data_IF_007500116369
#
_entry.id   IF_007500116369
#
_cell.length_a   1.000
_cell.length_b   1.000
_cell.length_c   1.000
_cell.angle_alpha   90.00
_cell.angle_beta   90.00
_cell.angle_gamma   90.00
#
_symmetry.space_group_name_H-M   'P 1'
#
loop_
_entity.id
_entity.type
_entity.pdbx_description
1 polymer ?
#
# COMPACT_ATOMS: atom_id res chain seq x y z
N UNK A 1 7.46 25.20 13.74
CA UNK A 1 6.88 25.53 12.04
C UNK A 1 7.05 24.80 11.76
N UNK A 2 5.54 23.57 11.48
CA UNK A 2 5.50 22.68 10.69
C UNK A 2 4.36 22.65 9.60
N UNK A 3 4.09 23.83 8.99
CA UNK A 3 2.71 24.16 8.29
C UNK A 3 3.00 23.97 6.44
N UNK A 4 3.99 23.61 6.21
CA UNK A 4 3.77 25.01 4.70
C UNK A 4 3.48 23.09 3.84
N UNK A 5 4.08 22.01 4.48
CA UNK A 5 3.80 20.87 3.40
C UNK A 5 2.65 20.31 3.39
N UNK A 6 1.83 20.44 4.60
CA UNK A 6 0.63 19.68 4.77
C UNK A 6 -0.47 20.99 3.89
N UNK A 7 -0.77 21.88 3.81
CA UNK A 7 -1.58 23.28 3.30
C UNK A 7 -1.61 22.94 1.71
N UNK A 8 0.14 22.25 1.27
CA UNK A 8 -0.23 22.77 -0.31
C UNK A 8 -0.91 21.08 -0.94
N UNK A 9 -0.82 20.15 0.29
CA UNK A 9 -1.36 18.78 -0.10
C UNK A 9 -2.93 18.72 -0.21
N UNK A 10 -3.71 19.62 1.17
CA UNK A 10 -5.51 19.85 1.24
C UNK A 10 -5.23 20.78 -0.05
N UNK A 11 -4.57 21.90 -0.14
CA UNK A 11 -5.23 22.35 -1.57
C UNK A 11 -5.37 21.96 -2.96
N UNK A 12 -4.29 21.08 -3.06
CA UNK A 12 -4.15 20.28 -4.43
C UNK A 12 -6.11 19.28 -4.75
N UNK A 13 -6.18 18.59 -3.31
CA UNK A 13 -7.17 17.60 -3.29
C UNK A 13 -8.56 18.48 -3.25
N UNK A 14 -8.65 19.71 -2.75
CA UNK A 14 -10.13 20.49 -2.92
C UNK A 14 -10.23 21.08 -4.51
N UNK A 15 -9.11 21.63 -4.98
CA UNK A 15 -8.33 21.92 -6.59
C UNK A 15 -9.36 20.69 -7.32
N UNK A 16 -9.08 19.77 -7.05
CA UNK A 16 -9.25 18.47 -7.88
C UNK A 16 -10.81 17.89 -8.06
N UNK A 17 -11.49 18.36 -6.85
CA UNK A 17 -12.63 17.40 -6.67
C UNK A 17 -14.09 17.81 -7.81
N UNK A 18 -13.58 18.48 -8.50
CA UNK A 18 -14.70 19.44 -9.67
C UNK A 18 -13.98 19.14 -10.64
N UNK A 19 -12.56 18.76 -11.11
CA UNK A 19 -12.47 18.12 -12.12
C UNK A 19 -13.15 16.87 -13.13
N UNK A 20 -13.00 17.48 -14.37
CA UNK A 20 -13.28 16.03 -15.59
C UNK A 20 -12.64 14.99 -15.06
N UNK A 21 -12.70 13.51 -15.08
CA UNK A 21 -11.68 12.49 -15.15
C UNK A 21 -10.53 12.50 -13.59
N UNK A 22 -10.22 11.12 -13.70
CA UNK A 22 -9.18 10.69 -12.84
C UNK A 22 -8.25 9.95 -13.07
N UNK A 23 -7.52 10.14 -14.48
CA UNK A 23 -6.19 9.82 -14.87
C UNK A 23 -5.10 10.04 -13.88
N UNK A 24 -5.14 11.28 -13.48
CA UNK A 24 -3.97 11.60 -13.02
C UNK A 24 -3.84 11.17 -11.18
N UNK A 25 -5.15 11.31 -10.72
CA UNK A 25 -5.18 10.14 -9.36
C UNK A 25 -5.03 8.79 -10.02
N UNK A 26 -5.24 7.80 -11.30
CA UNK A 26 -4.36 6.30 -11.30
C UNK A 26 -3.23 6.78 -11.52
N UNK A 27 -2.80 7.66 -12.46
CA UNK A 27 -1.38 7.89 -12.15
C UNK A 27 -0.74 7.63 -10.79
N UNK A 28 -0.92 8.66 -9.95
CA UNK A 28 -0.28 8.51 -8.78
C UNK A 28 -0.33 7.39 -7.97
N UNK A 29 -1.80 6.36 -7.96
CA UNK A 29 -2.23 4.88 -7.65
C UNK A 29 -1.00 4.15 -8.30
N UNK A 30 -0.92 4.46 -9.35
CA UNK A 30 0.28 3.10 -10.12
C UNK A 30 1.58 3.75 -9.55
N UNK A 31 1.97 5.31 -9.55
CA UNK A 31 3.60 5.46 -9.28
C UNK A 31 3.29 4.89 -7.02
N UNK A 32 2.56 4.82 -6.82
CA UNK A 32 2.34 4.04 -5.59
C UNK A 32 2.70 3.03 -5.52
N UNK A 33 2.21 2.09 -6.21
CA UNK A 33 1.97 0.79 -6.64
C UNK A 33 3.69 0.06 -7.25
N UNK A 34 4.43 1.13 -7.96
CA UNK A 34 5.74 0.57 -8.40
C UNK A 34 6.41 1.16 -7.36
N UNK A 35 6.33 1.90 -6.69
CA UNK A 35 7.44 2.38 -5.35
C UNK A 35 7.56 0.96 -4.12
N UNK A 36 6.27 0.42 -4.09
CA UNK A 36 6.25 -0.62 -3.25
C UNK A 36 6.01 -2.18 -3.95
N UNK A 37 6.56 -2.19 -4.92
CA UNK A 37 7.31 -3.14 -5.84
C UNK A 37 8.67 -3.29 -5.92
N UNK A 38 9.48 -1.85 -6.33
CA UNK A 38 10.77 -1.74 -6.12
C UNK A 38 11.34 -2.74 -5.23
N UNK A 39 10.98 -2.69 -4.27
CA UNK A 39 11.54 -4.09 -3.02
C UNK A 39 12.19 -5.04 -3.42
N UNK A 40 10.46 -6.01 -4.02
CA UNK A 40 10.20 -6.85 -4.23
C UNK A 40 10.40 -7.24 -5.68
N UNK A 41 10.62 -6.19 -6.31
CA UNK A 41 11.06 -6.94 -7.80
C UNK A 41 12.79 -6.86 -7.66
N UNK A 42 13.91 -5.82 -6.71
CA UNK A 42 15.08 -6.64 -5.88
C UNK A 42 15.11 -7.94 -5.80
N UNK A 43 14.41 -8.23 -4.96
CA UNK A 43 14.61 -9.30 -4.42
C UNK A 43 13.97 -10.80 -5.41
N UNK A 44 13.11 -10.55 -6.11
CA UNK A 44 13.05 -11.30 -7.18
C UNK A 44 13.98 -11.24 -8.46
N UNK A 45 14.64 -10.14 -8.56
CA UNK A 45 15.76 -10.76 -9.63
C UNK A 45 17.03 -11.17 -9.07
N UNK A 46 17.49 -11.09 -7.70
CA UNK A 46 18.31 -11.74 -7.08
C UNK A 46 18.11 -13.07 -7.05
N UNK A 47 17.29 -13.26 -6.63
CA UNK A 47 16.28 -14.87 -6.63
C UNK A 47 16.47 -15.37 -7.71
N UNK A 48 16.06 -15.38 -8.78
CA UNK A 48 16.62 -15.73 -9.78
C UNK A 48 17.51 -15.49 -10.32
N UNK A 49 18.49 -15.06 -10.53
CA UNK A 49 19.95 -15.35 -10.84
C UNK A 49 20.53 -16.49 -9.99
N UNK A 50 20.54 -16.57 -8.70
CA UNK A 50 21.02 -17.58 -7.75
C UNK A 50 20.29 -18.83 -8.47
N UNK A 51 19.28 -18.71 -8.83
CA UNK A 51 18.38 -20.45 -9.19
C UNK A 51 19.91 -20.92 -10.87
N UNK A 52 20.09 -21.92 -10.74
CA UNK A 52 20.78 -23.02 -11.69
C UNK A 52 19.84 -23.17 -12.93
N UNK A 53 18.67 -23.43 -12.70
CA UNK A 53 17.36 -23.74 -13.64
C UNK A 53 16.48 -23.42 -13.33
N UNK A 54 15.91 -21.96 -13.30
CA UNK A 54 14.53 -21.86 -12.96
C UNK A 54 13.21 -22.69 -13.86
N UNK A 55 12.39 -23.27 -13.19
CA UNK A 55 10.97 -23.49 -14.18
C UNK A 55 10.36 -22.81 -14.31
N UNK A 56 9.15 -23.13 -15.13
CA UNK A 56 7.86 -21.90 -15.58
C UNK A 56 7.29 -21.42 -14.14
N UNK A 57 6.89 -22.42 -13.53
CA UNK A 57 6.16 -21.90 -12.51
C UNK A 57 7.00 -21.26 -11.38
N UNK A 58 8.52 -21.18 -11.34
CA UNK A 58 9.07 -20.26 -10.58
C UNK A 58 8.75 -18.94 -10.67
N UNK A 59 8.82 -18.63 -12.40
CA UNK A 59 8.51 -17.00 -13.03
C UNK A 59 7.11 -16.84 -12.42
N UNK A 60 6.16 -17.42 -12.35
CA UNK A 60 4.79 -17.34 -12.11
C UNK A 60 4.85 -16.53 -10.34
N UNK A 61 5.77 -17.01 -9.63
CA UNK A 61 5.75 -16.93 -8.08
C UNK A 61 6.26 -15.33 -8.17
N UNK A 62 7.65 -15.12 -9.00
CA UNK A 62 8.20 -14.59 -8.57
C UNK A 62 7.61 -12.95 -9.23
N UNK A 63 6.83 -13.00 -10.37
CA UNK A 63 6.18 -12.48 -11.04
C UNK A 63 5.15 -11.59 -9.96
N UNK A 64 4.07 -12.91 -9.60
CA UNK A 64 3.14 -12.21 -8.12
C UNK A 64 3.82 -11.93 -6.99
N UNK A 65 4.88 -11.98 -6.30
CA UNK A 65 5.59 -11.35 -5.64
C UNK A 65 5.55 -9.54 -5.74
N UNK A 66 6.40 -9.56 -7.42
CA UNK A 66 6.20 -8.10 -7.70
C UNK A 66 4.94 -7.21 -7.67
N UNK A 67 3.92 -8.04 -8.59
CA UNK A 67 2.49 -7.71 -8.70
C UNK A 67 1.77 -7.35 -7.50
N UNK A 68 2.40 -7.92 -6.80
CA UNK A 68 1.61 -8.30 -4.94
C UNK A 68 1.34 -6.94 -4.56
N UNK A 69 2.18 -6.03 -4.33
CA UNK A 69 2.13 -4.28 -4.00
C UNK A 69 1.31 -3.57 -4.91
N UNK A 70 1.38 -3.84 -6.12
CA UNK A 70 0.51 -3.21 -7.02
C UNK A 70 -1.23 -3.52 -6.94
N UNK A 71 -1.30 -4.51 -6.90
CA UNK A 71 -2.50 -5.13 -6.62
C UNK A 71 -3.28 -4.55 -5.65
N UNK A 72 -2.23 -4.38 -4.44
CA UNK A 72 -2.82 -4.14 -2.65
C UNK A 72 -2.96 -2.47 -2.85
N UNK A 73 -2.34 -1.89 -3.24
CA UNK A 73 -2.32 -0.47 -3.47
C UNK A 73 -3.52 0.35 -4.24
N UNK A 74 -3.90 -0.88 -5.06
CA UNK A 74 -4.81 -0.42 -6.25
C UNK A 74 -6.07 -0.94 -5.48
N UNK A 75 -6.58 -2.16 -5.09
CA UNK A 75 -7.07 -2.72 -4.05
C UNK A 75 -7.50 -1.75 -2.70
N UNK A 76 -6.65 -1.11 -2.08
CA UNK A 76 -6.69 0.11 -1.18
C UNK A 76 -7.06 1.05 -1.85
N UNK A 77 -7.06 1.66 -3.02
CA UNK A 77 -7.95 2.68 -3.58
C UNK A 77 -9.46 2.63 -3.62
N UNK A 78 -9.36 1.27 -4.43
CA UNK A 78 -10.86 1.40 -4.37
C UNK A 78 -11.09 0.73 -3.20
N UNK A 79 -11.16 -0.07 -2.28
CA UNK A 79 -11.85 0.24 -0.90
C UNK A 79 -11.78 1.59 -0.46
N UNK A 80 -10.86 2.53 -0.40
CA UNK A 80 -10.83 3.89 0.08
C UNK A 80 -12.59 4.71 -0.77
N UNK A 81 -12.74 4.26 -1.90
CA UNK A 81 -13.32 4.74 -2.97
C UNK A 81 -15.15 4.58 -2.39
N UNK A 82 -15.12 3.30 -2.10
CA UNK A 82 -16.44 2.59 -2.02
C UNK A 82 -16.87 2.62 -0.95
N UNK A 83 -16.17 2.30 0.35
CA UNK A 83 -16.10 2.14 1.90
C UNK A 83 -16.97 3.87 2.05
N UNK A 84 -15.82 4.84 1.79
CA UNK A 84 -16.07 6.08 2.07
C UNK A 84 -17.45 6.44 1.50
N UNK A 85 -17.59 6.27 0.04
CA UNK A 85 -19.06 6.39 -0.30
C UNK A 85 -20.16 6.06 -0.07
N UNK A 86 -20.04 4.98 0.21
CA UNK A 86 -21.03 3.97 1.02
C UNK A 86 -21.65 4.97 2.41
N UNK A 87 -20.87 4.83 3.14
CA UNK A 87 -20.58 5.35 4.37
C UNK A 87 -21.33 6.62 4.68
N UNK A 88 -20.89 7.43 3.58
CA UNK A 88 -21.11 8.90 2.84
C UNK A 88 -22.74 9.41 2.65
N UNK A 89 -22.87 8.24 1.91
CA UNK A 89 -24.60 8.36 1.49
C UNK A 89 -25.46 7.81 2.71
N UNK A 90 -24.83 6.96 3.68
CA UNK A 90 -25.82 6.48 4.85
C UNK A 90 -25.85 7.57 5.58
N UNK A 91 -24.88 8.31 5.84
CA UNK A 91 -24.49 9.40 6.80
C UNK A 91 -25.11 11.06 6.19
N UNK A 92 -25.80 10.69 5.02
CA UNK A 92 -26.56 11.92 4.38
C UNK A 92 -25.49 12.98 3.68
N UNK A 93 -24.78 12.55 3.30
CA UNK A 93 -23.46 13.09 2.24
C UNK A 93 -24.01 12.77 0.68
N UNK A 94 -23.25 13.76 0.16
CA UNK A 94 -24.08 14.21 -1.41
C UNK A 94 -22.80 13.93 -2.76
N UNK A 95 -23.08 13.57 -3.82
CA UNK A 95 -22.35 14.00 -4.80
C UNK A 95 -21.64 12.73 -5.28
N UNK A 96 -21.67 12.52 -6.69
CA UNK A 96 -21.26 11.26 -7.34
C UNK A 96 -20.22 10.26 -6.79
N UNK A 97 -20.27 9.48 -6.73
CA UNK A 97 -18.94 8.27 -6.56
C UNK A 97 -17.64 8.86 -7.37
N UNK A 98 -17.32 8.72 -8.27
CA UNK A 98 -16.34 9.54 -9.23
C UNK A 98 -15.29 11.05 -8.33
N UNK A 99 -16.02 11.66 -7.40
CA UNK A 99 -15.80 12.71 -6.83
C UNK A 99 -15.09 12.22 -5.27
N UNK A 100 -15.76 10.45 -4.88
CA UNK A 100 -14.66 10.51 -3.79
C UNK A 100 -13.52 9.53 -4.43
N UNK A 101 -13.24 8.97 -5.94
CA UNK A 101 -12.63 8.35 -6.77
C UNK A 101 -11.37 9.39 -6.56
N UNK A 102 -11.82 10.78 -6.78
CA UNK A 102 -10.82 11.62 -7.06
C UNK A 102 -9.86 11.98 -6.17
N UNK A 103 -11.04 12.52 -4.71
CA UNK A 103 -10.20 12.63 -3.32
C UNK A 103 -9.10 11.08 -2.88
N UNK A 104 -10.01 10.26 -3.06
CA UNK A 104 -8.88 8.97 -2.37
C UNK A 104 -7.82 8.86 -2.75
N UNK A 105 -8.26 8.91 -4.43
CA UNK A 105 -6.70 8.91 -5.10
C UNK A 105 -5.08 9.54 -4.53
N UNK A 106 -5.67 11.27 -3.99
CA UNK A 106 -4.69 11.92 -3.60
C UNK A 106 -4.55 11.47 -1.54
N UNK A 107 -5.66 10.41 -1.42
CA UNK A 107 -5.68 10.32 0.01
C UNK A 107 -4.09 9.64 0.45
N UNK A 108 -4.07 8.54 -0.75
CA UNK A 108 -3.35 7.54 -0.89
C UNK A 108 -1.69 8.00 -0.67
N UNK A 109 -1.56 8.98 -1.25
CA UNK A 109 -0.08 9.54 -1.23
C UNK A 109 0.59 8.87 0.12
N UNK A 110 0.14 9.03 1.32
CA UNK A 110 1.25 8.57 2.79
C UNK A 110 0.99 6.95 2.44
N UNK A 111 0.20 6.33 2.22
CA UNK A 111 0.25 4.99 1.81
C UNK A 111 1.58 4.91 0.60
N UNK A 112 1.94 5.49 -0.37
CA UNK A 112 2.82 5.48 -1.49
C UNK A 112 4.46 5.58 -0.79
N UNK A 113 4.40 6.42 0.20
CA UNK A 113 5.52 7.13 1.02
C UNK A 113 6.16 6.08 1.78
N UNK A 114 5.00 5.14 2.95
CA UNK A 114 5.57 4.12 3.64
C UNK A 114 5.73 3.10 2.58
N UNK A 115 5.21 2.43 1.43
CA UNK A 115 5.28 1.47 0.83
C UNK A 115 7.20 1.58 -0.37
N UNK A 116 7.33 2.60 -0.46
CA UNK A 116 8.46 3.29 -0.75
C UNK A 116 9.81 2.52 0.65
N UNK A 117 9.26 3.59 1.68
CA UNK A 117 10.30 2.48 2.80
C UNK A 117 10.25 1.84 3.40
N UNK A 118 9.30 0.44 2.53
CA UNK A 118 9.18 -0.89 3.08
C UNK A 118 9.95 -1.80 1.91
N UNK A 119 10.21 -1.02 0.66
CA UNK A 119 11.09 -2.02 -0.41
C UNK A 119 12.67 -1.28 -0.12
N UNK A 120 12.66 0.26 0.72
CA UNK A 120 14.40 0.51 0.66
C UNK A 120 14.42 -0.70 2.01
N UNK A 121 13.42 -0.94 3.01
CA UNK A 121 14.14 -2.32 4.13
C UNK A 121 14.04 -3.36 3.09
N UNK A 122 13.13 -3.68 2.81
CA UNK A 122 13.29 -4.90 1.66
C UNK A 122 14.65 -5.08 1.17
N UNK A 123 15.41 -4.06 0.23
CA UNK A 123 16.28 -4.23 -0.60
C UNK A 123 17.61 -4.31 0.74
N UNK A 124 17.31 -3.59 1.78
CA UNK A 124 18.44 -3.99 2.69
C UNK A 124 18.46 -5.01 3.44
N UNK A 125 17.40 -5.74 3.58
CA UNK A 125 17.24 -7.08 4.24
C UNK A 125 18.00 -8.24 2.72
N UNK A 126 18.03 -7.65 2.10
CA UNK A 126 18.00 -8.99 0.92
C UNK A 126 19.35 -8.94 0.27
N UNK A 127 20.03 -7.41 0.10
CA UNK A 127 21.54 -6.77 -0.22
C UNK A 127 22.35 -8.14 -0.16
N UNK A 128 22.55 -8.68 0.67
CA UNK A 128 23.47 -9.26 1.40
C UNK A 128 23.58 -10.69 1.99
N UNK A 129 21.77 -11.43 1.29
CA UNK A 129 21.60 -12.51 1.61
C UNK A 129 22.09 -13.60 0.64
N UNK A 130 23.33 -14.26 0.98
CA UNK A 130 23.50 -15.34 -0.02
C UNK A 130 22.39 -16.28 -0.03
N UNK A 131 22.20 -16.08 -0.95
CA UNK A 131 20.78 -17.32 -1.65
C UNK A 131 21.49 -18.74 -1.77
N UNK A 132 21.21 -19.73 -0.93
CA UNK A 132 22.00 -20.50 -1.21
C UNK A 132 21.66 -21.41 -2.38
N UNK A 133 22.28 -22.27 -3.30
CA UNK A 133 22.12 -23.15 -4.56
C UNK A 133 21.24 -24.54 -4.12
N UNK A 134 20.04 -24.22 -4.86
CA UNK A 134 19.19 -25.01 -4.45
C UNK A 134 19.75 -26.47 -3.94
N UNK A 135 19.12 -26.70 -2.77
CA UNK A 135 19.48 -27.77 -2.24
C UNK A 135 18.85 -29.12 -2.29
N UNK A 136 19.36 -30.27 -2.65
CA UNK A 136 18.81 -31.64 -3.30
C UNK A 136 17.77 -31.45 -2.52
N UNK A 137 16.55 -32.18 -3.63
CA UNK A 137 15.05 -32.29 -3.00
C UNK A 137 14.08 -31.29 -2.42
N UNK A 138 14.45 -30.23 -1.87
CA UNK A 138 13.47 -28.89 -2.36
C UNK A 138 12.95 -28.11 -3.56
N UNK A 139 11.41 -27.97 -3.76
CA UNK A 139 11.01 -27.68 -4.85
C UNK A 139 11.47 -25.80 -4.85
N UNK A 140 11.48 -25.90 -6.42
CA UNK A 140 11.76 -24.12 -6.27
C UNK A 140 11.05 -22.82 -5.79
N UNK A 141 9.72 -23.50 -5.44
CA UNK A 141 8.31 -22.90 -4.28
C UNK A 141 9.04 -22.82 -3.39
N UNK A 142 9.14 -23.73 -2.52
CA UNK A 142 9.71 -23.90 -1.06
C UNK A 142 11.00 -23.22 -1.00
N UNK A 143 12.36 -23.33 -1.79
CA UNK A 143 13.26 -22.24 -1.82
C UNK A 143 12.84 -21.04 -1.60
N UNK A 144 12.09 -20.32 -2.87
CA UNK A 144 11.81 -18.83 -2.82
C UNK A 144 10.66 -18.43 -1.29
N UNK A 145 9.78 -19.29 -0.88
CA UNK A 145 9.59 -19.38 0.85
C UNK A 145 10.13 -19.25 1.71
N UNK A 146 11.24 -20.28 1.85
CA UNK A 146 12.25 -20.39 2.66
C UNK A 146 13.02 -18.94 2.85
N UNK A 147 13.83 -18.64 1.75
CA UNK A 147 14.30 -17.18 1.74
C UNK A 147 13.42 -16.31 1.78
N UNK A 148 12.42 -16.01 1.63
CA UNK A 148 11.21 -14.84 1.73
C UNK A 148 11.22 -14.88 3.15
N UNK A 149 10.82 -15.76 3.86
CA UNK A 149 10.89 -16.13 5.29
C UNK A 149 12.18 -15.48 6.34
N UNK A 150 13.25 -15.79 5.83
CA UNK A 150 14.66 -15.57 6.30
C UNK A 150 14.74 -14.11 6.56
N UNK A 151 14.17 -13.22 5.58
CA UNK A 151 14.20 -11.87 5.70
C UNK A 151 12.84 -10.94 6.10
N UNK A 152 12.01 -12.00 5.56
CA UNK A 152 10.66 -11.19 6.23
C UNK A 152 10.42 -11.54 7.58
N UNK A 153 10.93 -12.61 8.29
CA UNK A 153 10.04 -12.68 9.53
C UNK A 153 11.30 -11.56 10.41
N UNK A 154 12.22 -10.95 10.04
CA UNK A 154 13.01 -9.79 10.55
C UNK A 154 11.64 -9.04 11.31
N UNK A 155 12.67 -8.58 12.72
CA UNK A 155 12.01 -7.34 13.75
C UNK A 155 11.73 -5.99 12.55
N UNK A 156 13.00 -5.94 11.83
CA UNK A 156 13.25 -4.74 10.89
C UNK A 156 12.31 -4.55 9.73
N UNK A 157 11.59 -5.69 9.03
CA UNK A 157 10.49 -5.83 8.50
C UNK A 157 9.23 -5.41 9.46
N UNK A 158 8.82 -6.51 10.09
CA UNK A 158 7.92 -6.16 11.12
C UNK A 158 7.64 -5.01 11.40
N UNK A 159 8.36 -4.00 11.99
CA UNK A 159 8.79 -2.29 12.33
C UNK A 159 8.08 -1.59 10.94
N UNK A 160 8.44 -1.85 10.02
CA UNK A 160 7.52 -1.12 8.77
C UNK A 160 6.27 -1.23 8.61
N UNK A 161 5.39 -2.06 9.27
CA UNK A 161 4.22 -2.36 9.22
C UNK A 161 3.86 -1.40 10.77
N UNK A 162 4.11 -1.18 11.29
CA UNK A 162 3.86 -0.49 12.52
C UNK A 162 4.26 1.11 12.12
N UNK A 163 5.23 1.47 11.44
CA UNK A 163 5.00 3.21 10.96
C UNK A 163 4.42 3.04 9.45
N UNK A 164 3.67 1.96 9.71
CA UNK A 164 2.77 1.86 7.74
C UNK A 164 1.22 2.44 8.72
N UNK A 165 1.14 1.78 9.87
CA UNK A 165 0.71 2.70 10.58
C UNK A 165 -0.01 4.17 10.88
N UNK A 166 0.80 4.48 11.19
CA UNK A 166 1.23 6.40 11.44
C UNK A 166 1.11 6.50 9.80
N UNK A 167 0.91 6.23 8.73
CA UNK A 167 1.33 6.93 7.50
C UNK A 167 -0.53 6.50 7.03
N UNK A 168 -1.00 5.55 7.56
CA UNK A 168 -2.69 5.09 7.56
C UNK A 168 -3.37 6.16 8.48
N UNK A 169 -3.35 6.57 9.57
CA UNK A 169 -3.26 7.94 10.59
C UNK A 169 -3.31 8.99 9.36
N UNK A 170 -2.35 9.15 8.85
CA UNK A 170 -2.12 10.72 7.77
C UNK A 170 -2.95 10.52 6.78
N UNK A 171 -2.82 9.07 6.26
CA UNK A 171 -4.36 9.12 4.78
C UNK A 171 -5.65 9.27 4.87
N UNK A 172 -6.03 8.91 6.58
CA UNK A 172 -6.80 9.07 6.92
C UNK A 172 -7.50 10.51 7.52
N UNK A 173 -6.21 11.70 7.75
CA UNK A 173 -6.50 12.66 7.88
C UNK A 173 -7.16 13.36 6.36
N UNK A 174 -6.11 13.15 5.55
CA UNK A 174 -6.29 13.77 4.14
C UNK A 174 -7.60 13.05 3.79
N UNK A 175 -7.97 11.62 3.51
CA UNK A 175 -9.07 11.54 3.32
C UNK A 175 -10.43 12.42 4.20
N UNK A 176 -10.44 12.68 5.43
CA UNK A 176 -11.32 13.16 6.03
C UNK A 176 -11.35 14.58 4.98
N UNK A 177 -10.68 15.16 4.95
CA UNK A 177 -10.21 16.80 4.25
C UNK A 177 -10.92 16.85 3.00
N UNK A 178 -11.00 15.70 1.85
CA UNK A 178 -11.24 14.97 0.69
C UNK A 178 -12.97 15.08 0.56
N UNK A 179 -13.41 14.31 1.77
CA UNK A 179 -15.09 13.56 1.97
C UNK A 179 -15.77 14.59 2.35
N UNK A 180 -15.30 16.21 3.40
CA UNK A 180 -15.77 16.85 3.63
C UNK A 180 -16.41 17.72 2.34
N UNK A 181 -15.11 17.65 1.46
CA UNK A 181 -15.75 18.70 0.35
C UNK A 181 -16.52 17.77 -0.89
N UNK A 182 -15.89 16.73 -1.09
CA UNK A 182 -16.67 15.29 -2.22
C UNK A 182 -18.45 15.46 -1.67
N UNK A 183 -18.24 14.93 -0.73
CA UNK A 183 -19.47 14.74 -0.27
C UNK A 183 -20.50 16.02 0.51
N UNK A 184 -19.74 16.68 0.80
CA UNK A 184 -20.89 18.12 1.24
C UNK A 184 -21.19 17.90 2.06
N UNK A 185 -20.30 16.72 2.83
CA UNK A 185 -20.63 16.85 4.59
C UNK A 185 -19.93 17.54 5.95
N UNK A 186 -20.97 18.01 6.88
CA UNK A 186 -19.66 18.49 8.04
C UNK A 186 -18.18 17.75 8.25
N UNK A 187 -17.42 18.20 8.38
CA UNK A 187 -15.93 17.66 9.24
C UNK A 187 -16.24 16.71 9.89
N UNK A 188 -16.74 16.57 11.10
CA UNK A 188 -16.84 15.65 11.96
C UNK A 188 -17.76 14.49 11.32
N UNK A 189 -18.47 14.66 10.40
CA UNK A 189 -19.23 13.34 9.91
C UNK A 189 -17.96 13.22 8.86
N UNK A 190 -17.11 13.46 8.22
CA UNK A 190 -16.19 13.42 7.13
C UNK A 190 -14.93 12.57 8.06
N UNK A 191 -14.61 13.05 9.34
CA UNK A 191 -13.96 11.85 9.62
C UNK A 191 -14.34 10.76 10.29
N UNK A 192 -15.50 10.49 10.56
CA UNK A 192 -16.30 9.25 10.72
C UNK A 192 -16.33 8.38 9.67
N UNK A 193 -16.43 9.04 8.46
CA UNK A 193 -16.69 8.22 6.55
C UNK A 193 -14.84 7.96 6.74
N UNK A 194 -14.21 8.83 6.74
CA UNK A 194 -13.34 8.42 6.75
C UNK A 194 -11.83 7.28 7.09
N UNK A 195 -12.93 7.33 8.57
CA UNK A 195 -12.05 6.41 9.63
C UNK A 195 -12.49 4.82 9.24
N UNK A 196 -13.60 4.76 8.95
CA UNK A 196 -13.77 2.99 8.20
C UNK A 196 -13.18 2.39 7.52
N UNK A 197 -12.82 2.68 6.15
CA UNK A 197 -11.21 2.40 5.62
C UNK A 197 -10.63 2.63 5.74
N UNK A 198 -10.00 3.38 6.77
CA UNK A 198 -8.37 3.85 7.34
C UNK A 198 -8.40 2.39 8.61
N UNK A 199 -9.46 2.24 8.88
CA UNK A 199 -9.20 1.03 10.41
C UNK A 199 -9.39 -0.38 9.52
N UNK A 200 -10.04 -0.43 8.44
CA UNK A 200 -9.68 -1.53 7.52
C UNK A 200 -8.57 -2.01 7.43
N UNK A 201 -8.00 -0.84 6.70
CA UNK A 201 -6.76 -0.66 5.82
C UNK A 201 -5.32 -0.84 7.10
N UNK A 202 -5.66 -0.77 8.55
CA UNK A 202 -4.82 -0.52 9.61
C UNK A 202 -4.84 -1.52 10.26
N UNK A 203 -5.85 -2.31 10.10
CA UNK A 203 -6.13 -4.02 10.58
C UNK A 203 -5.58 -5.04 9.55
N UNK A 204 -5.35 -4.62 8.24
CA UNK A 204 -4.94 -5.73 7.10
C UNK A 204 -3.80 -5.20 7.33
N UNK A 205 -3.22 -4.31 7.78
CA UNK A 205 -1.48 -3.79 7.94
C UNK A 205 -1.20 -4.44 9.46
N UNK A 206 -2.10 -4.65 10.46
CA UNK A 206 -1.67 -5.15 11.60
C UNK A 206 -1.23 -6.78 11.18
N UNK A 207 -2.66 -7.15 10.79
CA UNK A 207 -2.75 -8.72 10.58
C UNK A 207 -1.57 -8.99 9.72
N UNK A 208 -1.17 -8.24 9.02
CA UNK A 208 -0.18 -8.40 7.69
C UNK A 208 1.97 -8.65 8.19
N UNK A 209 1.08 -7.35 9.46
CA UNK A 209 2.99 -7.85 10.02
C UNK A 209 3.04 -8.96 10.98
N UNK A 210 1.63 -8.91 11.92
CA UNK A 210 1.54 -10.26 12.83
C UNK A 210 2.04 -11.57 12.19
N UNK A 211 1.63 -11.75 10.89
CA UNK A 211 1.79 -12.99 10.10
C UNK A 211 3.31 -13.25 9.62
N UNK A 212 3.87 -12.64 9.53
CA UNK A 212 5.61 -12.19 9.46
C UNK A 212 6.37 -12.63 11.04
N UNK A 213 5.87 -11.94 11.88
CA UNK A 213 6.00 -12.20 13.48
C UNK A 213 6.07 -13.48 14.01
N UNK A 214 4.74 -14.28 13.82
CA UNK A 214 4.56 -15.55 14.62
C UNK A 214 4.88 -16.59 13.56
N UNK A 215 5.82 -17.06 13.96
CA UNK A 215 5.91 -18.36 13.14
C UNK A 215 5.15 -19.52 13.65
N UNK A 216 4.09 -19.79 13.58
CA UNK A 216 3.06 -20.93 14.14
C UNK A 216 2.99 -22.27 13.21
#
# INVERSE_FOLDING_TARGET
MVGIGLGAQESLIQRRVDRRGAALEAIVVILCGLLGAAGFAYFALEMYSALEAPLPYTNYTLIGIVLGPMLTVFGIWVLYTVAAHLVANFLGGRGPISRALRVTGWAIMPIGVWMLLRSIVIVALFYSVDFPPSPEGISPEAQVQNVMELGLESPAYFATFLVGLVFVAWSWRLLAVGIENAKEVSRDKARKIAAVPAVIVGLYLLQSGLQWWTPF
#
